data_IF_958565360814
#
_entry.id   IF_958565360814
#
_cell.length_a   1.000
_cell.length_b   1.000
_cell.length_c   1.000
_cell.angle_alpha   90.00
_cell.angle_beta   90.00
_cell.angle_gamma   90.00
#
_symmetry.space_group_name_H-M   'P 1'
#
loop_
_entity.id
_entity.type
_entity.pdbx_description
1 polymer ?
#
# COMPACT_ATOMS: atom_id res chain seq x y z
N UNK A 1 79.37 22.65 -10.59
CA UNK A 1 78.84 22.81 -9.24
C UNK A 1 77.78 21.84 -8.47
N UNK A 2 77.82 21.88 -7.37
CA UNK A 2 77.21 20.48 -6.40
C UNK A 2 76.45 20.10 -6.49
N UNK A 3 75.55 18.85 -7.06
CA UNK A 3 75.22 17.72 -5.77
C UNK A 3 73.73 17.46 -5.09
N UNK A 4 73.24 16.65 -5.97
CA UNK A 4 72.32 16.01 -4.66
C UNK A 4 70.99 16.83 -4.32
N UNK A 5 69.44 15.46 -3.82
CA UNK A 5 69.24 14.06 -4.53
C UNK A 5 67.78 13.92 -3.84
N UNK A 6 67.18 13.22 -4.45
CA UNK A 6 65.90 12.73 -4.37
C UNK A 6 64.96 12.74 -3.37
N UNK A 7 63.46 12.72 -3.37
CA UNK A 7 62.70 11.70 -2.57
C UNK A 7 61.15 11.66 -3.26
N UNK A 8 61.02 10.32 -3.76
CA UNK A 8 59.88 9.55 -3.41
C UNK A 8 58.54 9.97 -3.20
N UNK A 9 57.11 9.46 -3.96
CA UNK A 9 56.01 9.16 -3.82
C UNK A 9 54.94 8.63 -4.52
N UNK A 10 55.01 7.11 -4.77
CA UNK A 10 54.72 5.86 -4.66
C UNK A 10 52.54 6.22 -5.60
N UNK A 11 52.40 5.45 -6.94
CA UNK A 11 51.38 4.70 -7.43
C UNK A 11 51.21 3.46 -6.41
N UNK A 12 50.10 3.29 -6.28
CA UNK A 12 49.45 1.81 -6.39
C UNK A 12 47.89 2.03 -6.05
N UNK A 13 47.41 1.23 -6.55
CA UNK A 13 45.91 1.22 -5.64
C UNK A 13 44.53 1.05 -6.88
N UNK A 14 43.70 0.41 -7.83
CA UNK A 14 43.00 0.52 -8.38
C UNK A 14 41.27 0.12 -7.28
N UNK A 15 40.52 0.77 -7.06
CA UNK A 15 39.04 0.55 -6.53
C UNK A 15 37.72 0.52 -7.23
N UNK A 16 37.64 -0.32 -8.08
CA UNK A 16 36.32 -0.65 -8.92
C UNK A 16 35.23 -0.17 -7.81
N UNK A 17 34.51 1.13 -8.19
CA UNK A 17 33.12 1.09 -7.27
C UNK A 17 32.22 0.89 -8.61
N UNK A 18 31.41 -0.23 -7.66
CA UNK A 18 29.72 -0.66 -7.66
C UNK A 18 28.93 0.73 -7.89
N UNK A 19 28.38 0.74 -9.16
CA UNK A 19 26.92 1.15 -8.99
C UNK A 19 26.03 1.39 -8.01
N UNK A 20 26.15 2.40 -7.47
CA UNK A 20 24.84 2.52 -6.08
C UNK A 20 23.56 3.04 -7.18
N UNK A 21 22.64 2.32 -7.26
CA UNK A 21 21.09 2.86 -7.89
C UNK A 21 20.85 3.73 -6.74
N UNK A 22 20.68 4.78 -7.44
CA UNK A 22 19.76 6.14 -6.27
C UNK A 22 18.60 5.66 -6.61
N UNK A 23 18.20 5.83 -5.43
CA UNK A 23 16.99 5.64 -5.15
C UNK A 23 15.98 6.99 -5.74
N UNK A 24 14.99 6.79 -6.56
CA UNK A 24 14.10 7.47 -7.05
C UNK A 24 12.91 8.32 -6.22
N UNK A 25 13.07 9.93 -5.99
CA UNK A 25 12.41 10.29 -5.24
C UNK A 25 10.51 10.19 -5.49
N UNK A 26 10.54 10.06 -4.24
CA UNK A 26 8.61 10.19 -4.59
C UNK A 26 8.63 11.68 -4.71
N UNK A 27 7.45 11.61 -6.05
CA UNK A 27 7.19 13.12 -6.61
C UNK A 27 5.73 13.36 -5.86
N UNK A 28 5.62 13.07 -4.89
CA UNK A 28 4.30 13.95 -4.26
C UNK A 28 4.70 13.95 -2.42
N UNK A 29 4.08 15.24 -2.13
CA UNK A 29 3.98 15.70 -0.52
C UNK A 29 5.23 16.02 -0.07
N UNK A 30 5.60 17.55 -0.10
CA UNK A 30 6.53 18.41 0.56
C UNK A 30 5.76 19.09 1.83
N UNK A 31 6.37 18.95 2.70
CA UNK A 31 6.03 19.22 3.73
C UNK A 31 6.11 20.70 4.34
N UNK A 32 5.10 21.49 4.92
CA UNK A 32 4.93 22.58 5.49
C UNK A 32 6.35 22.03 6.47
N UNK A 33 7.72 23.35 6.53
CA UNK A 33 8.19 23.46 7.70
C UNK A 33 7.55 24.72 8.79
N UNK A 34 8.01 24.54 10.19
CA UNK A 34 7.32 25.36 10.85
C UNK A 34 7.40 24.79 12.61
N UNK A 35 8.74 24.41 13.28
CA UNK A 35 8.60 24.44 14.53
C UNK A 35 8.98 26.21 15.03
N UNK A 36 8.55 26.70 16.16
CA UNK A 36 8.49 27.55 16.91
C UNK A 36 8.09 27.24 18.39
N UNK A 37 9.85 26.59 19.20
CA UNK A 37 9.49 26.29 20.64
C UNK A 37 9.12 27.62 21.26
N UNK A 38 8.19 27.30 22.08
CA UNK A 38 7.88 28.65 23.47
C UNK A 38 7.89 27.48 25.30
N UNK A 39 8.74 27.93 25.87
CA UNK A 39 8.94 26.96 27.02
C UNK A 39 7.80 27.42 28.05
N UNK A 40 7.18 26.76 29.14
CA UNK A 40 7.06 27.18 30.61
C UNK A 40 5.98 26.69 31.32
N UNK A 41 5.34 26.65 32.82
CA UNK A 41 6.99 25.84 33.58
C UNK A 41 5.95 24.38 34.61
N UNK A 42 6.89 24.08 35.22
CA UNK A 42 6.45 23.19 35.99
C UNK A 42 5.56 23.38 37.21
N UNK A 43 4.45 22.50 37.26
CA UNK A 43 3.97 22.14 38.31
C UNK A 43 3.79 21.13 38.93
N UNK A 44 4.06 20.15 40.02
CA UNK A 44 4.57 19.14 40.93
C UNK A 44 3.17 18.76 41.79
N UNK A 45 2.25 17.57 41.48
CA UNK A 45 1.67 17.34 42.15
C UNK A 45 1.31 15.61 42.64
N UNK A 46 2.38 15.26 43.75
CA UNK A 46 2.08 14.41 45.00
C UNK A 46 1.48 12.81 44.25
N UNK A 47 2.16 11.77 44.94
CA UNK A 47 2.05 10.34 44.98
C UNK A 47 0.32 10.55 46.06
N UNK A 48 -0.83 9.30 45.43
CA UNK A 48 -1.17 8.61 46.16
C UNK A 48 -1.65 6.96 45.67
N UNK A 49 -0.98 6.07 46.83
CA UNK A 49 -0.74 4.86 46.77
C UNK A 49 -2.53 4.32 47.44
N UNK A 50 -2.65 3.64 46.72
CA UNK A 50 -3.95 2.56 47.67
C UNK A 50 -3.55 1.35 47.13
N UNK A 51 -3.40 0.30 48.24
CA UNK A 51 -3.51 -1.04 47.64
C UNK A 51 -4.91 -1.65 48.51
N UNK A 52 -5.46 -2.10 47.82
CA UNK A 52 -6.72 -3.11 48.38
C UNK A 52 -6.10 -4.70 48.32
N UNK A 53 -6.52 -5.33 49.21
CA UNK A 53 -6.16 -6.90 48.81
C UNK A 53 -7.29 -7.30 49.62
N UNK A 54 -7.62 -8.36 49.11
CA UNK A 54 -9.35 -9.49 49.61
C UNK A 54 -8.94 -10.37 48.64
N UNK A 55 -8.92 -11.74 48.46
CA UNK A 55 -9.67 -12.31 49.75
C UNK A 55 -10.62 -13.90 49.70
N UNK A 56 -9.93 -14.72 49.54
CA UNK A 56 -10.58 -16.14 49.37
C UNK A 56 -12.11 -16.34 49.43
N UNK A 57 -12.36 -16.82 48.53
CA UNK A 57 -13.31 -18.39 49.13
C UNK A 57 -13.14 -19.27 48.49
N UNK A 58 -13.12 -20.48 48.70
CA UNK A 58 -13.18 -21.74 48.18
C UNK A 58 -14.54 -22.66 49.07
N UNK A 59 -14.97 -23.28 48.36
CA UNK A 59 -16.00 -24.35 48.38
C UNK A 59 -16.15 -25.76 47.70
N UNK A 60 -15.28 -26.36 48.37
CA UNK A 60 -15.42 -28.11 48.12
C UNK A 60 -16.72 -28.59 48.17
N UNK A 61 -17.19 -28.65 47.26
CA UNK A 61 -18.22 -30.27 47.45
C UNK A 61 -17.57 -31.52 47.24
N UNK A 62 -17.43 -32.32 48.11
CA UNK A 62 -17.39 -34.02 47.50
C UNK A 62 -18.60 -34.60 47.02
N UNK A 63 -18.43 -35.60 46.26
CA UNK A 63 -19.59 -36.62 45.79
C UNK A 63 -18.48 -37.42 45.35
N UNK A 64 -19.42 -38.88 45.46
CA UNK A 64 -18.93 -39.85 45.30
C UNK A 64 -18.61 -40.93 44.35
N UNK A 65 -18.00 -41.58 44.46
CA UNK A 65 -17.26 -42.66 43.21
C UNK A 65 -18.24 -44.23 43.11
N UNK A 66 -18.87 -43.75 41.77
CA UNK A 66 -19.13 -45.70 41.45
C UNK A 66 -18.15 -46.13 40.63
N UNK A 67 -17.41 -46.79 40.58
CA UNK A 67 -17.35 -47.53 40.10
C UNK A 67 -18.02 -48.35 38.77
N UNK A 68 -17.61 -48.06 37.54
CA UNK A 68 -18.24 -48.97 36.35
C UNK A 68 -16.86 -49.43 35.78
N UNK A 69 -16.78 -50.75 35.43
CA UNK A 69 -15.89 -51.18 34.77
C UNK A 69 -16.35 -51.71 32.85
N UNK A 70 -15.67 -50.72 32.34
CA UNK A 70 -16.15 -50.83 30.56
C UNK A 70 -15.15 -50.67 29.83
N UNK A 71 -14.86 -51.83 29.20
CA UNK A 71 -13.91 -52.54 28.30
C UNK A 71 -13.38 -50.83 27.34
N UNK A 72 -12.14 -51.24 27.27
CA UNK A 72 -11.35 -50.39 26.00
C UNK A 72 -11.88 -50.97 24.77
N UNK A 73 -12.47 -49.85 24.11
CA UNK A 73 -11.83 -50.12 22.55
C UNK A 73 -11.10 -49.44 22.10
N UNK A 74 -9.35 -49.81 21.49
CA UNK A 74 -8.60 -49.16 20.94
C UNK A 74 -8.82 -48.33 19.68
N UNK A 75 -9.75 -47.03 20.21
CA UNK A 75 -9.31 -46.18 18.76
C UNK A 75 -7.92 -46.10 18.82
N UNK A 76 -7.71 -46.29 17.70
CA UNK A 76 -6.13 -45.35 17.22
C UNK A 76 -6.48 -43.99 16.92
N UNK A 77 -6.60 -43.54 17.89
CA UNK A 77 -6.36 -41.77 17.90
C UNK A 77 -5.93 -41.61 17.07
N UNK A 78 -5.74 -40.53 15.95
CA UNK A 78 -4.36 -39.81 15.64
C UNK A 78 -4.22 -38.88 16.89
N UNK A 79 -3.43 -38.92 17.58
CA UNK A 79 -2.80 -38.24 18.27
C UNK A 79 -2.48 -36.59 17.67
N UNK A 80 -3.60 -35.86 18.18
CA UNK A 80 -3.01 -34.21 17.67
C UNK A 80 -2.03 -34.28 18.72
N UNK A 81 -0.94 -33.95 18.35
CA UNK A 81 -0.01 -33.47 19.18
C UNK A 81 -0.04 -32.01 20.01
N UNK A 82 -0.61 -31.71 21.15
CA UNK A 82 -1.08 -30.20 21.21
C UNK A 82 0.14 -29.51 20.95
N UNK A 83 0.16 -28.39 20.17
CA UNK A 83 1.44 -27.69 19.74
C UNK A 83 1.37 -27.24 21.44
N UNK A 84 2.54 -27.03 21.85
CA UNK A 84 2.90 -25.71 22.88
C UNK A 84 2.69 -24.63 23.34
N UNK A 85 1.56 -25.02 24.52
CA UNK A 85 1.07 -23.43 24.14
C UNK A 85 2.14 -22.20 24.59
N UNK A 86 2.89 -21.53 24.18
CA UNK A 86 4.04 -20.19 23.87
C UNK A 86 3.23 -19.09 24.48
N UNK A 87 3.21 -18.08 25.18
CA UNK A 87 2.69 -17.21 25.43
C UNK A 87 2.92 -16.28 24.48
N UNK A 88 2.16 -15.73 23.56
CA UNK A 88 2.66 -15.26 22.49
C UNK A 88 2.12 -12.94 22.82
N UNK A 89 2.60 -12.14 22.74
CA UNK A 89 3.30 -10.77 22.99
C UNK A 89 2.15 -9.98 22.03
N UNK A 90 2.71 -10.46 20.50
CA UNK A 90 1.98 -9.95 19.31
C UNK A 90 0.48 -10.34 18.88
N UNK A 91 -0.44 -9.19 18.74
CA UNK A 91 -1.70 -9.82 18.09
C UNK A 91 -1.07 -9.14 16.63
N UNK A 92 -1.81 -10.18 15.54
CA UNK A 92 -1.77 -10.24 14.43
C UNK A 92 -3.15 -10.45 14.11
N UNK A 93 -3.83 -9.26 12.74
CA UNK A 93 -4.47 -9.67 12.58
C UNK A 93 -5.06 -9.42 10.90
N UNK A 94 -5.57 -9.81 10.38
CA UNK A 94 -6.24 -9.58 9.03
C UNK A 94 -7.69 -8.59 9.70
N UNK A 95 -7.76 -7.24 9.28
CA UNK A 95 -8.54 -6.64 9.79
C UNK A 95 -9.88 -7.04 9.02
N UNK A 96 -11.07 -7.30 9.30
CA UNK A 96 -12.44 -8.51 8.80
C UNK A 96 -13.27 -7.30 8.16
N UNK A 97 -13.02 -5.65 8.17
CA UNK A 97 -13.88 -5.03 7.40
C UNK A 97 -13.37 -4.46 6.13
N UNK A 98 -12.02 -5.27 5.89
CA UNK A 98 -11.47 -5.00 4.46
C UNK A 98 -11.75 -6.38 3.72
N UNK A 99 -11.83 -6.18 2.30
CA UNK A 99 -12.41 -6.89 1.65
C UNK A 99 -11.43 -7.94 1.56
N UNK A 100 -11.69 -9.26 0.82
CA UNK A 100 -11.09 -10.40 1.03
C UNK A 100 -9.80 -10.17 -0.45
N UNK A 101 -8.56 -10.54 0.23
CA UNK A 101 -7.51 -9.92 -1.14
C UNK A 101 -8.07 -10.93 -2.36
N UNK A 102 -7.43 -10.44 -3.65
CA UNK A 102 -7.58 -10.67 -4.77
C UNK A 102 -6.65 -10.20 -5.34
N UNK A 103 -6.31 -11.30 -6.13
CA UNK A 103 -5.44 -11.44 -7.47
C UNK A 103 -5.72 -10.11 -8.44
N UNK A 104 -4.64 -9.64 -9.07
CA UNK A 104 -4.34 -8.87 -10.47
C UNK A 104 -3.59 -9.63 -11.25
N UNK A 105 -3.27 -9.46 -12.36
CA UNK A 105 -2.71 -9.64 -13.71
C UNK A 105 -2.11 -8.55 -13.73
N UNK A 106 -1.07 -8.40 -14.31
CA UNK A 106 0.19 -7.41 -14.55
C UNK A 106 1.28 -7.39 -15.77
N UNK A 107 1.59 -5.98 -16.17
CA UNK A 107 2.47 -6.20 -17.40
C UNK A 107 3.76 -7.23 -17.10
N UNK A 108 4.39 -7.15 -15.84
CA UNK A 108 5.38 -8.19 -15.80
C UNK A 108 4.89 -9.70 -16.04
N UNK A 109 3.56 -10.18 -16.14
CA UNK A 109 3.22 -11.57 -16.63
C UNK A 109 3.20 -12.43 -15.49
N UNK A 110 2.74 -11.79 -14.43
CA UNK A 110 2.31 -12.44 -13.00
C UNK A 110 0.94 -12.00 -12.35
N UNK A 111 0.51 -12.89 -11.84
CA UNK A 111 -0.20 -12.26 -10.49
C UNK A 111 -0.14 -11.69 -9.26
N UNK A 112 -0.40 -10.50 -8.82
CA UNK A 112 -0.44 -9.91 -7.73
C UNK A 112 -1.40 -10.08 -6.97
N UNK A 113 -1.01 -10.67 -5.68
CA UNK A 113 -1.93 -10.74 -4.38
C UNK A 113 -0.77 -9.19 -3.38
N UNK A 114 -2.45 -8.31 -3.38
CA UNK A 114 -1.48 -6.86 -2.55
C UNK A 114 -2.56 -6.72 -1.63
N UNK A 115 -2.19 -6.94 -0.10
CA UNK A 115 -2.95 -7.10 0.94
C UNK A 115 -1.71 -6.66 2.47
N UNK A 116 -2.51 -6.18 3.52
CA UNK A 116 -1.43 -5.67 4.56
C UNK A 116 -2.46 -6.34 6.17
N UNK A 117 -1.55 -6.57 6.93
CA UNK A 117 -1.90 -7.38 8.29
C UNK A 117 -1.72 -6.07 9.34
N UNK A 118 -2.22 -6.37 10.33
CA UNK A 118 -2.33 -5.27 11.40
C UNK A 118 -1.39 -6.37 12.17
N UNK A 119 -0.23 -5.42 13.01
CA UNK A 119 0.22 -5.77 13.84
C UNK A 119 0.33 -5.12 15.70
N UNK A 120 0.11 -5.56 16.76
CA UNK A 120 0.18 -4.66 17.85
C UNK A 120 0.63 -5.78 18.89
N UNK A 121 1.57 -4.97 19.30
CA UNK A 121 2.36 -5.46 20.60
C UNK A 121 1.65 -4.92 21.96
N UNK A 122 1.35 -6.43 22.24
CA UNK A 122 0.41 -6.01 23.47
C UNK A 122 1.53 -6.49 24.57
N UNK A 123 2.59 -5.63 24.74
CA UNK A 123 3.46 -5.77 25.57
C UNK A 123 4.11 -4.57 26.08
N UNK A 124 4.49 -4.39 27.50
CA UNK A 124 5.00 -3.37 27.39
C UNK A 124 6.98 -2.99 26.95
N UNK A 125 7.41 -4.59 26.45
CA UNK A 125 8.57 -4.10 25.84
C UNK A 125 8.65 -3.85 24.47
N UNK A 126 9.49 -3.27 24.11
CA UNK A 126 9.71 -3.62 23.18
C UNK A 126 10.29 -4.88 22.23
N UNK A 127 9.35 -5.15 21.00
CA UNK A 127 9.41 -6.79 19.96
C UNK A 127 10.15 -5.84 18.62
N UNK A 128 11.30 -6.83 18.28
CA UNK A 128 12.13 -6.94 17.57
C UNK A 128 11.47 -8.45 16.19
N UNK A 129 10.86 -7.94 15.33
CA UNK A 129 10.65 -9.29 14.01
C UNK A 129 11.97 -9.43 13.49
N UNK A 130 11.90 -10.57 13.35
CA UNK A 130 12.99 -11.54 12.73
C UNK A 130 12.62 -12.62 11.41
N UNK A 131 11.52 -12.88 11.48
CA UNK A 131 10.84 -13.64 10.03
C UNK A 131 9.38 -13.71 9.90
N UNK A 132 9.14 -13.47 8.85
CA UNK A 132 7.70 -14.17 8.55
C UNK A 132 7.64 -14.57 7.57
N UNK A 133 6.78 -15.97 8.03
CA UNK A 133 6.84 -17.13 6.64
C UNK A 133 5.25 -16.74 6.44
N UNK A 134 4.82 -16.44 4.70
CA UNK A 134 3.40 -16.89 4.33
C UNK A 134 3.58 -18.28 3.83
N UNK A 135 2.17 -18.92 4.24
CA UNK A 135 2.00 -20.56 4.10
C UNK A 135 1.15 -20.42 3.14
N UNK A 136 1.03 -21.77 2.48
CA UNK A 136 -0.29 -22.20 1.97
C UNK A 136 -1.03 -23.28 3.72
N UNK A 137 -2.18 -22.90 3.34
CA UNK A 137 -2.82 -23.35 4.76
C UNK A 137 -2.81 -24.78 4.66
N UNK A 138 -3.52 -24.86 3.22
CA UNK A 138 -3.67 -26.55 2.92
C UNK A 138 -2.29 -27.12 3.01
N UNK A 139 -1.40 -27.24 2.46
CA UNK A 139 -0.24 -27.81 2.14
C UNK A 139 0.97 -27.56 3.25
N UNK A 140 0.73 -26.39 4.23
CA UNK A 140 1.83 -26.32 4.77
C UNK A 140 3.11 -25.61 3.81
N UNK A 141 2.94 -25.88 2.70
CA UNK A 141 3.83 -24.96 2.27
C UNK A 141 4.35 -24.01 2.14
N UNK A 142 5.61 -22.71 2.59
CA UNK A 142 6.29 -21.79 2.40
C UNK A 142 6.10 -21.27 0.87
N UNK A 143 4.86 -20.29 1.29
CA UNK A 143 4.62 -19.50 -0.16
C UNK A 143 6.15 -18.11 -0.44
N UNK A 144 6.29 -17.79 0.51
CA UNK A 144 6.71 -16.55 0.83
C UNK A 144 7.86 -16.51 2.04
N UNK A 145 8.76 -15.67 2.26
CA UNK A 145 9.20 -15.34 3.87
C UNK A 145 10.00 -14.16 3.28
N UNK A 146 9.71 -13.16 4.38
CA UNK A 146 10.38 -11.96 4.15
C UNK A 146 11.26 -12.10 6.32
N UNK A 147 12.43 -11.36 5.92
CA UNK A 147 13.55 -11.15 7.07
C UNK A 147 14.31 -9.92 6.71
N UNK A 148 15.07 -9.37 7.39
CA UNK A 148 16.19 -9.08 7.62
C UNK A 148 15.99 -7.14 7.03
N UNK A 149 16.16 -6.72 5.80
CA UNK A 149 16.15 -5.66 5.31
C UNK A 149 14.85 -5.52 4.75
N UNK A 150 14.30 -6.67 4.05
CA UNK A 150 13.11 -6.58 3.22
C UNK A 150 12.07 -6.54 4.17
N UNK A 151 11.82 -7.29 5.33
CA UNK A 151 11.24 -7.29 6.46
C UNK A 151 10.79 -5.61 7.16
N UNK A 152 11.78 -5.60 7.49
CA UNK A 152 12.15 -4.04 7.89
C UNK A 152 11.46 -2.99 7.04
N UNK A 153 11.75 -3.18 5.74
CA UNK A 153 10.99 -2.08 4.71
C UNK A 153 9.74 -2.46 4.57
N UNK A 154 8.92 -3.65 4.71
CA UNK A 154 7.39 -4.36 4.44
C UNK A 154 6.75 -3.36 5.44
N UNK A 155 7.54 -3.41 6.97
CA UNK A 155 6.47 -2.76 8.02
C UNK A 155 6.74 -1.26 8.61
N UNK A 156 5.29 -0.96 8.74
CA UNK A 156 5.74 0.25 8.81
C UNK A 156 5.01 0.44 10.79
N UNK A 157 4.97 1.61 11.14
CA UNK A 157 4.00 1.65 12.65
C UNK A 157 3.18 2.51 12.41
N UNK A 158 2.28 2.06 12.93
CA UNK A 158 0.30 2.88 12.59
C UNK A 158 0.64 4.30 13.11
N UNK A 159 0.47 5.28 12.16
CA UNK A 159 0.92 6.64 12.77
C UNK A 159 1.83 7.44 11.77
N UNK A 160 2.45 6.48 11.16
CA UNK A 160 3.58 7.05 10.10
C UNK A 160 2.81 7.61 9.48
N UNK A 161 3.62 9.03 9.08
CA UNK A 161 2.87 10.00 7.79
C UNK A 161 3.96 9.95 6.90
N UNK A 162 3.47 10.38 5.46
CA UNK A 162 4.53 9.82 4.44
C UNK A 162 6.09 10.95 4.27
N UNK A 163 7.08 10.82 4.41
CA UNK A 163 7.53 9.45 4.01
C UNK A 163 7.44 8.27 4.98
N UNK A 164 6.90 6.79 4.78
CA UNK A 164 6.50 5.96 5.77
C UNK A 164 8.09 5.89 6.31
N UNK A 165 8.41 5.71 7.44
CA UNK A 165 9.35 5.63 8.21
C UNK A 165 9.32 3.70 7.94
N UNK A 166 10.36 3.25 7.72
CA UNK A 166 10.13 1.24 8.12
C UNK A 166 10.81 1.19 8.80
N UNK A 167 10.41 -0.40 9.61
CA UNK A 167 10.96 -0.62 10.78
C UNK A 167 10.88 -1.96 11.13
N UNK A 168 11.55 -2.89 11.79
CA UNK A 168 11.34 -4.33 12.54
C UNK A 168 11.15 -4.43 13.78
N UNK A 169 10.68 -2.98 14.62
CA UNK A 169 10.70 -2.95 15.79
C UNK A 169 9.29 -2.35 16.23
N UNK A 170 8.91 -2.84 17.26
CA UNK A 170 7.34 -1.96 17.44
C UNK A 170 7.81 -1.88 19.00
N UNK A 171 7.91 -0.72 19.68
CA UNK A 171 7.98 -0.45 21.03
C UNK A 171 7.08 -0.95 21.73
N UNK A 172 6.33 -0.74 23.55
CA UNK A 172 5.50 -1.63 23.73
C UNK A 172 4.31 -0.29 23.67
N UNK A 173 2.98 -1.17 23.55
CA UNK A 173 1.52 -1.13 23.41
C UNK A 173 1.56 -0.13 22.14
N UNK A 174 2.57 -0.39 20.67
CA UNK A 174 2.44 0.37 19.79
C UNK A 174 1.99 -0.93 18.54
N UNK A 175 1.14 -0.54 17.56
CA UNK A 175 0.53 -0.89 16.41
C UNK A 175 1.53 -1.03 15.17
N UNK A 176 1.50 -1.90 14.37
CA UNK A 176 2.32 -1.54 13.30
C UNK A 176 1.17 -2.27 11.99
N UNK A 177 1.75 -1.81 10.79
CA UNK A 177 1.52 -2.54 9.70
C UNK A 177 2.40 -3.26 8.87
N UNK A 178 1.94 -4.75 8.14
CA UNK A 178 3.07 -5.14 7.79
C UNK A 178 2.34 -5.15 6.29
N UNK A 179 3.23 -4.46 5.02
CA UNK A 179 2.87 -4.59 3.86
C UNK A 179 2.70 -5.87 3.24
N UNK A 180 2.28 -6.68 2.55
CA UNK A 180 2.67 -8.07 1.55
C UNK A 180 2.22 -7.99 0.09
N UNK A 181 3.45 -8.24 -0.73
CA UNK A 181 2.79 -8.21 -1.98
C UNK A 181 3.30 -9.46 -2.37
N UNK A 182 2.93 -10.44 -2.55
CA UNK A 182 2.96 -12.19 -3.00
C UNK A 182 2.77 -11.84 -4.97
N UNK A 183 3.49 -12.42 -5.56
CA UNK A 183 3.62 -12.61 -6.94
C UNK A 183 3.36 -14.37 -7.32
N UNK A 184 2.59 -14.60 -8.54
CA UNK A 184 2.55 -16.03 -8.85
C UNK A 184 2.35 -15.85 -10.23
N UNK A 185 3.28 -17.06 -10.96
CA UNK A 185 2.89 -17.17 -12.70
C UNK A 185 1.57 -17.46 -13.09
N UNK A 186 0.63 -18.45 -12.43
CA UNK A 186 -0.84 -18.69 -12.44
C UNK A 186 -1.85 -18.24 -11.66
N UNK A 187 -2.81 -17.64 -11.80
CA UNK A 187 -4.05 -17.59 -10.78
C UNK A 187 -4.67 -19.34 -10.04
N UNK A 188 -4.34 -20.07 -10.31
CA UNK A 188 -4.31 -21.59 -9.89
C UNK A 188 -3.13 -21.72 -8.87
N UNK A 189 -1.58 -21.09 -9.06
CA UNK A 189 -1.36 -21.42 -8.20
C UNK A 189 -0.87 -20.90 -7.05
N UNK A 190 -2.42 -19.62 -6.82
CA UNK A 190 -2.60 -19.18 -5.41
C UNK A 190 -3.15 -19.88 -4.47
N UNK A 191 -2.74 -20.02 -3.31
CA UNK A 191 -3.51 -20.31 -2.32
C UNK A 191 -5.06 -20.00 -2.00
N UNK A 192 -5.81 -20.77 -1.49
CA UNK A 192 -7.16 -20.30 -1.38
C UNK A 192 -7.22 -19.95 0.05
N UNK A 193 -6.32 -19.98 0.89
CA UNK A 193 -5.75 -19.73 2.18
C UNK A 193 -4.22 -20.03 2.59
N UNK A 194 -4.40 -18.65 3.16
CA UNK A 194 -2.92 -18.08 3.64
C UNK A 194 -2.70 -18.16 5.02
N UNK A 195 -1.63 -18.81 5.13
CA UNK A 195 -1.42 -18.53 7.01
C UNK A 195 0.52 -18.04 7.10
N UNK A 196 0.06 -16.94 8.26
CA UNK A 196 1.10 -16.17 8.63
C UNK A 196 1.52 -16.43 9.39
N UNK A 197 3.02 -16.87 9.67
CA UNK A 197 3.84 -17.27 10.92
C UNK A 197 5.05 -15.99 11.36
N UNK A 198 4.93 -15.35 12.30
CA UNK A 198 5.63 -14.08 12.70
C UNK A 198 6.45 -14.74 13.62
N UNK A 199 7.91 -14.84 13.50
CA UNK A 199 8.97 -14.94 14.64
C UNK A 199 9.63 -13.18 14.98
N UNK A 200 9.56 -13.41 15.92
CA UNK A 200 10.14 -12.20 17.15
C UNK A 200 10.93 -12.30 18.21
N UNK A 201 11.62 -11.40 18.25
CA UNK A 201 12.15 -11.61 19.60
C UNK A 201 11.83 -10.30 20.43
N UNK A 202 11.46 -10.36 21.87
CA UNK A 202 11.13 -9.29 22.68
C UNK A 202 12.36 -8.74 24.01
N UNK A 203 12.52 -7.88 23.87
CA UNK A 203 13.35 -7.22 25.10
C UNK A 203 12.79 -8.08 26.33
N UNK A 204 13.84 -8.50 27.27
CA UNK A 204 13.28 -9.02 28.50
C UNK A 204 13.51 -7.39 29.65
N UNK A 205 12.27 -7.95 30.15
CA UNK A 205 11.38 -6.88 31.38
C UNK A 205 12.53 -6.78 32.88
N UNK A 206 13.42 -7.63 32.58
CA UNK A 206 14.52 -7.88 34.01
C UNK A 206 15.72 -8.36 33.26
N UNK A 207 17.32 -7.87 33.52
CA UNK A 207 18.58 -8.48 33.28
C UNK A 207 18.71 -9.78 33.44
N UNK A 208 17.48 -10.65 34.35
CA UNK A 208 17.71 -11.65 34.43
C UNK A 208 16.73 -12.90 33.45
N UNK A 209 16.11 -12.04 32.66
CA UNK A 209 15.72 -13.36 31.55
C UNK A 209 16.04 -12.83 30.54
N UNK A 210 16.15 -14.15 30.01
CA UNK A 210 16.49 -14.21 27.98
C UNK A 210 15.28 -13.27 27.34
N UNK A 211 15.97 -12.87 26.40
CA UNK A 211 15.32 -12.49 25.08
C UNK A 211 14.63 -13.72 24.36
N UNK A 212 13.67 -13.82 24.71
CA UNK A 212 12.86 -14.92 24.45
C UNK A 212 12.55 -15.15 22.66
N UNK A 213 12.32 -15.80 21.99
CA UNK A 213 11.89 -16.05 20.53
C UNK A 213 10.57 -16.84 20.31
N UNK A 214 9.70 -15.62 20.35
CA UNK A 214 8.27 -16.37 20.05
C UNK A 214 8.11 -16.65 18.50
N UNK A 215 6.96 -17.23 18.40
CA UNK A 215 5.74 -17.34 17.07
C UNK A 215 4.45 -17.05 16.77
N UNK A 216 4.17 -16.57 16.52
CA UNK A 216 2.62 -16.81 16.24
C UNK A 216 1.67 -16.89 14.87
N UNK A 217 0.52 -17.09 14.75
CA UNK A 217 0.34 -17.74 13.58
C UNK A 217 -1.56 -16.99 13.31
N UNK A 218 -1.44 -15.79 12.21
CA UNK A 218 -3.13 -15.69 11.67
C UNK A 218 -3.22 -16.63 10.09
N UNK A 219 -4.53 -17.42 10.26
CA UNK A 219 -5.04 -17.46 8.70
C UNK A 219 -6.14 -16.33 8.14
N UNK A 220 -5.79 -16.04 6.65
CA UNK A 220 -6.71 -15.44 6.10
C UNK A 220 -7.19 -15.95 4.93
N UNK A 221 -8.24 -15.90 4.58
CA UNK A 221 -8.77 -16.40 3.47
C UNK A 221 -8.52 -15.46 1.97
N UNK A 222 -8.43 -15.98 1.00
CA UNK A 222 -8.10 -15.42 0.09
C UNK A 222 -9.07 -15.77 -1.24
N UNK A 223 -9.03 -14.91 -2.05
CA UNK A 223 -10.45 -15.22 -3.89
C UNK A 223 -9.38 -16.09 -4.50
N UNK A 224 -9.95 -17.14 -4.57
CA UNK A 224 -8.88 -18.31 -5.88
C UNK A 224 -9.06 -17.42 -6.98
N UNK A 225 -9.87 -16.22 -7.28
CA UNK A 225 -10.28 -15.66 -8.06
C UNK A 225 -10.29 -14.29 -8.61
N UNK A 226 -10.50 -13.61 -9.56
CA UNK A 226 -9.57 -11.87 -9.35
C UNK A 226 -10.55 -11.02 -9.50
N UNK A 227 -11.95 -11.26 -8.43
CA UNK A 227 -12.46 -10.71 -7.56
C UNK A 227 -13.95 -11.66 -7.55
N UNK A 228 -14.59 -11.10 -5.86
CA UNK A 228 -16.08 -11.28 -5.36
C UNK A 228 -16.35 -10.60 -3.45
N UNK A 229 -16.88 -9.58 -4.05
CA UNK A 229 -18.03 -10.14 -3.01
C UNK A 229 -19.22 -10.34 -4.51
N UNK A 230 -19.41 -11.37 -4.53
CA UNK A 230 -20.69 -12.08 -5.21
C UNK A 230 -19.54 -13.58 -6.51
N UNK A 231 -18.57 -13.32 -7.12
CA UNK A 231 -18.40 -14.46 -8.43
C UNK A 231 -17.15 -13.85 -9.28
N UNK A 232 -16.00 -14.11 -8.69
CA UNK A 232 -15.16 -15.37 -9.98
C UNK A 232 -14.27 -14.13 -11.17
N UNK A 233 -14.69 -12.96 -11.17
CA UNK A 233 -14.09 -12.16 -12.40
C UNK A 233 -13.78 -10.50 -11.82
N UNK A 234 -11.91 -10.49 -12.61
CA UNK A 234 -11.54 -8.96 -12.71
C UNK A 234 -12.59 -8.20 -13.16
N UNK A 235 -12.22 -6.77 -12.36
CA UNK A 235 -13.45 -6.01 -12.66
C UNK A 235 -12.58 -5.14 -13.94
N UNK A 236 -13.12 -5.69 -15.31
CA UNK A 236 -12.25 -4.92 -16.52
C UNK A 236 -12.85 -3.86 -16.70
N UNK A 237 -12.31 -2.72 -16.94
CA UNK A 237 -12.80 -1.56 -17.26
C UNK A 237 -12.21 -0.86 -18.59
N UNK A 238 -12.64 0.23 -19.11
CA UNK A 238 -11.99 0.98 -20.43
C UNK A 238 -10.70 2.11 -19.51
N UNK A 239 -9.85 2.47 -20.23
CA UNK A 239 -8.83 3.38 -19.97
C UNK A 239 -9.90 4.54 -19.41
N UNK A 240 -8.73 5.33 -18.22
CA UNK A 240 -9.43 7.02 -18.34
C UNK A 240 -9.23 7.85 -18.84
N UNK A 241 -8.42 7.44 -20.15
CA UNK A 241 -7.46 8.59 -20.65
C UNK A 241 -7.72 7.76 -22.27
N UNK A 242 -7.22 8.71 -23.38
CA UNK A 242 -6.84 7.88 -24.71
C UNK A 242 -5.49 8.86 -25.07
N UNK A 243 -4.78 8.49 -25.90
CA UNK A 243 -3.40 8.61 -26.77
C UNK A 243 -2.29 8.02 -25.92
N UNK A 244 -0.95 8.37 -26.39
CA UNK A 244 0.20 8.00 -26.34
C UNK A 244 0.85 8.59 -24.75
N UNK A 245 2.00 7.57 -24.20
CA UNK A 245 2.97 8.43 -22.96
C UNK A 245 2.40 8.63 -21.95
N UNK A 246 1.39 7.76 -21.23
CA UNK A 246 0.69 7.83 -19.89
C UNK A 246 1.86 7.16 -19.41
N UNK A 247 2.58 7.49 -18.29
CA UNK A 247 3.33 7.16 -17.46
C UNK A 247 2.77 6.72 -15.94
N UNK A 248 2.01 5.53 -15.54
CA UNK A 248 2.16 5.43 -14.63
C UNK A 248 2.79 5.59 -13.16
N UNK A 249 2.78 6.67 -12.38
CA UNK A 249 3.44 7.21 -11.28
C UNK A 249 3.96 6.40 -10.04
N UNK A 250 2.61 5.97 -9.18
CA UNK A 250 2.22 5.39 -8.07
C UNK A 250 1.59 4.25 -8.09
N UNK A 251 1.04 3.54 -9.05
CA UNK A 251 0.16 2.39 -9.14
C UNK A 251 0.56 0.96 -8.94
N UNK A 252 -0.26 0.02 -8.74
CA UNK A 252 0.42 -1.16 -8.35
C UNK A 252 1.79 -1.68 -9.16
N UNK A 253 2.34 -2.58 -8.66
CA UNK A 253 2.71 -3.21 -7.40
C UNK A 253 4.08 -3.61 -7.29
N UNK A 254 4.42 -3.00 -5.63
CA UNK A 254 5.70 -2.63 -5.07
C UNK A 254 5.36 -1.74 -3.87
N UNK A 255 6.62 -1.45 -3.25
CA UNK A 255 6.41 -0.30 -2.53
C UNK A 255 6.53 0.92 -3.28
N UNK A 256 5.34 1.50 -3.22
CA UNK A 256 4.98 2.81 -3.87
C UNK A 256 4.15 3.43 -2.81
N UNK A 257 3.90 4.72 -2.55
CA UNK A 257 3.45 5.46 -2.35
C UNK A 257 1.77 5.47 -1.83
N UNK A 258 1.18 5.24 -2.71
CA UNK A 258 0.01 4.44 -2.73
C UNK A 258 -0.55 3.45 -2.29
N UNK A 259 0.34 2.40 -2.67
CA UNK A 259 0.59 1.09 -1.88
C UNK A 259 -0.03 1.30 -0.07
N UNK A 260 0.90 2.38 0.66
CA UNK A 260 1.17 2.12 1.66
C UNK A 260 0.23 3.38 2.74
N UNK A 261 -0.11 4.29 1.74
CA UNK A 261 -1.16 4.92 2.38
C UNK A 261 -2.02 4.55 2.81
N UNK A 262 -2.74 5.53 3.89
CA UNK A 262 -4.08 5.29 4.52
C UNK A 262 -3.93 5.50 5.64
N UNK A 263 -5.68 5.93 5.92
CA UNK A 263 -6.19 6.64 6.72
C UNK A 263 -7.14 6.32 7.25
N UNK A 264 -7.39 6.45 8.69
CA UNK A 264 -7.89 6.25 9.96
C UNK A 264 -9.02 6.82 9.63
N UNK A 265 -10.49 6.46 9.02
CA UNK A 265 -12.23 7.27 9.70
C UNK A 265 -13.06 6.34 10.92
N UNK A 266 -13.65 6.92 11.48
CA UNK A 266 -14.11 6.00 12.57
C UNK A 266 -13.70 4.86 13.19
N UNK A 267 -12.80 4.97 13.47
CA UNK A 267 -11.48 3.98 14.19
C UNK A 267 -10.96 2.51 13.40
N UNK A 268 -11.66 2.56 12.27
CA UNK A 268 -11.37 2.04 10.59
C UNK A 268 -9.96 2.31 9.83
N UNK A 269 -9.24 1.57 9.91
CA UNK A 269 -7.90 2.06 8.82
C UNK A 269 -8.43 1.67 7.55
N UNK A 270 -8.37 2.55 6.77
CA UNK A 270 -8.26 2.60 5.11
C UNK A 270 -7.18 2.79 4.35
N UNK A 271 -7.35 2.23 3.14
CA UNK A 271 -5.98 2.19 1.83
C UNK A 271 -6.55 2.53 0.51
N UNK A 272 -7.40 3.47 0.56
CA UNK A 272 -8.06 4.05 -0.68
C UNK A 272 -7.24 3.59 -1.62
N UNK A 273 -5.95 3.93 -1.57
CA UNK A 273 -5.07 4.58 -2.64
C UNK A 273 -4.61 3.12 -3.02
N UNK A 274 -4.55 2.27 -2.52
CA UNK A 274 -4.14 0.30 -3.14
C UNK A 274 -3.95 0.25 -4.39
N UNK A 275 -4.73 0.34 -5.35
CA UNK A 275 -4.44 0.49 -6.20
C UNK A 275 -4.56 1.66 -7.53
N UNK A 276 -4.94 2.83 -7.11
CA UNK A 276 -4.98 3.95 -7.43
C UNK A 276 -3.52 4.40 -8.24
N UNK A 277 -3.42 5.33 -9.41
CA UNK A 277 -2.80 5.40 -10.42
C UNK A 277 -2.74 7.01 -10.54
N UNK A 278 -1.87 7.38 -10.53
CA UNK A 278 -1.49 8.53 -10.68
C UNK A 278 -0.88 8.83 -12.10
N UNK A 279 -1.58 9.33 -13.45
CA UNK A 279 -0.95 9.12 -14.60
C UNK A 279 -0.23 10.90 -15.29
N UNK A 280 0.71 10.14 -15.81
CA UNK A 280 1.48 11.82 -16.25
C UNK A 280 1.81 11.67 -17.44
N UNK A 281 1.27 12.75 -18.39
CA UNK A 281 2.03 12.70 -20.05
C UNK A 281 3.21 12.89 -19.98
N UNK A 282 3.52 11.89 -20.97
CA UNK A 282 5.37 12.66 -21.53
C UNK A 282 5.27 12.47 -22.79
N UNK A 283 6.17 12.76 -23.91
CA UNK A 283 6.35 12.86 -25.15
C UNK A 283 7.35 11.92 -25.31
N UNK A 284 7.63 11.70 -26.61
CA UNK A 284 8.88 10.58 -27.30
C UNK A 284 9.99 10.67 -26.33
N UNK A 285 10.26 11.87 -26.28
CA UNK A 285 11.62 12.41 -26.01
C UNK A 285 11.50 12.30 -24.42
N UNK A 286 10.43 12.05 -23.76
CA UNK A 286 10.11 11.54 -22.38
C UNK A 286 10.38 13.21 -21.46
N UNK A 287 9.67 13.88 -22.33
CA UNK A 287 9.29 15.64 -21.37
C UNK A 287 7.92 15.14 -20.86
N UNK A 288 7.92 16.08 -19.83
CA UNK A 288 6.15 16.10 -19.06
C UNK A 288 5.67 17.34 -19.76
N UNK A 289 6.28 18.21 -20.23
CA UNK A 289 5.89 19.85 -20.96
C UNK A 289 6.57 20.75 -21.77
N UNK A 290 6.44 21.32 -22.73
CA UNK A 290 6.81 22.56 -23.88
C UNK A 290 6.78 23.74 -22.79
N UNK A 291 7.77 24.00 -23.12
CA UNK A 291 8.16 25.68 -22.68
C UNK A 291 8.26 26.07 -21.46
N UNK A 292 7.02 27.22 -20.84
CA UNK A 292 7.75 27.29 -18.87
C UNK A 292 7.07 26.08 -18.32
N UNK A 293 7.79 25.51 -17.16
CA UNK A 293 6.81 24.19 -17.06
C UNK A 293 5.94 25.07 -15.61
N UNK A 294 6.25 26.12 -15.49
CA UNK A 294 5.29 27.32 -14.38
C UNK A 294 3.90 27.23 -14.99
N UNK A 295 3.87 27.27 -15.62
CA UNK A 295 2.36 27.62 -16.90
C UNK A 295 1.77 25.84 -16.65
N UNK A 296 0.68 25.83 -16.47
CA UNK A 296 0.27 24.52 -16.01
C UNK A 296 -0.21 24.26 -17.89
N UNK A 297 -0.98 25.13 -18.57
CA UNK A 297 -1.55 24.71 -19.91
C UNK A 297 -0.10 24.47 -20.83
N UNK A 298 1.15 24.02 -20.19
CA UNK A 298 2.38 23.41 -20.90
C UNK A 298 2.33 22.38 -20.46
N UNK A 299 2.04 21.46 -19.81
CA UNK A 299 1.98 20.25 -19.33
C UNK A 299 1.00 19.21 -20.08
N UNK A 300 1.51 18.40 -20.81
CA UNK A 300 1.56 18.05 -22.02
C UNK A 300 -0.47 16.84 -21.17
N UNK A 301 -0.12 16.56 -19.85
CA UNK A 301 -1.44 15.80 -19.23
C UNK A 301 -2.46 17.20 -19.02
N UNK A 302 -2.35 18.54 -19.21
CA UNK A 302 -3.34 19.65 -18.60
C UNK A 302 -4.30 19.28 -19.69
N UNK A 303 -5.29 19.68 -18.87
CA UNK A 303 -6.90 19.81 -20.18
C UNK A 303 -6.63 18.55 -20.86
N UNK A 304 -6.01 17.32 -20.81
CA UNK A 304 -6.55 16.05 -21.55
C UNK A 304 -7.94 15.32 -21.51
N UNK A 305 -8.47 15.44 -22.09
CA UNK A 305 -10.43 14.80 -21.57
C UNK A 305 -10.27 13.49 -21.00
N UNK A 306 -10.70 13.52 -19.96
CA UNK A 306 -10.83 12.38 -19.09
C UNK A 306 -12.29 11.52 -19.10
N UNK A 307 -12.16 10.59 -19.46
CA UNK A 307 -13.62 9.33 -19.78
C UNK A 307 -13.79 8.26 -18.70
N UNK A 308 -15.48 8.01 -18.60
CA UNK A 308 -15.73 7.26 -18.11
C UNK A 308 -14.87 6.10 -17.95
N UNK A 309 -15.27 4.78 -17.24
CA UNK A 309 -14.28 4.02 -17.56
C UNK A 309 -15.30 2.48 -17.68
N UNK A 310 -16.60 2.72 -17.36
CA UNK A 310 -17.44 2.00 -17.83
C UNK A 310 -18.58 2.70 -17.58
N UNK A 311 -20.29 2.37 -18.16
CA UNK A 311 -21.25 2.63 -17.71
C UNK A 311 -21.64 2.46 -16.17
N UNK A 312 -22.19 3.32 -15.70
CA UNK A 312 -22.41 3.68 -14.35
C UNK A 312 -23.18 4.96 -13.99
N UNK A 313 -23.83 5.19 -13.05
CA UNK A 313 -24.34 6.43 -12.24
C UNK A 313 -23.21 7.12 -11.42
N UNK A 314 -23.05 8.64 -11.93
CA UNK A 314 -22.32 9.29 -10.93
C UNK A 314 -22.96 9.67 -9.32
N UNK A 315 -22.41 9.45 -8.74
CA UNK A 315 -22.69 9.73 -7.41
C UNK A 315 -22.32 10.87 -6.61
N UNK A 316 -20.95 11.11 -7.07
CA UNK A 316 -20.79 12.88 -6.89
C UNK A 316 -19.72 13.41 -7.70
N UNK A 317 -19.88 15.17 -8.37
CA UNK A 317 -19.78 15.60 -9.12
C UNK A 317 -19.22 16.98 -8.06
N UNK A 318 -17.83 17.14 -8.54
CA UNK A 318 -17.43 18.20 -7.73
C UNK A 318 -16.41 19.05 -8.93
N UNK A 319 -16.67 20.90 -8.65
CA UNK A 319 -16.06 21.05 -10.20
C UNK A 319 -16.08 22.94 -9.41
N UNK A 320 -15.30 23.44 -8.39
CA UNK A 320 -15.48 24.17 -7.67
C UNK A 320 -13.84 24.93 -7.10
N UNK A 321 -12.97 23.63 -7.27
CA UNK A 321 -11.41 24.03 -6.57
C UNK A 321 -10.86 25.18 -7.73
N UNK A 322 -10.01 25.66 -7.34
CA UNK A 322 -9.18 25.76 -8.30
C UNK A 322 -8.14 25.14 -8.63
N UNK A 323 -6.99 24.97 -9.44
CA UNK A 323 -5.88 24.35 -10.02
C UNK A 323 -5.20 25.21 -9.05
N UNK A 324 -3.87 24.25 -8.69
CA UNK A 324 -2.65 24.88 -7.90
C UNK A 324 -1.84 25.02 -8.87
N UNK A 325 -0.74 26.36 -8.14
CA UNK A 325 0.53 26.55 -9.07
C UNK A 325 1.36 25.66 -8.71
N UNK A 326 2.14 25.46 -9.53
CA UNK A 326 3.15 24.47 -9.36
C UNK A 326 3.89 24.16 -8.45
N UNK A 327 3.74 22.75 -7.65
CA UNK A 327 4.80 22.30 -6.89
C UNK A 327 4.25 22.95 -5.41
N UNK A 328 3.01 23.64 -5.00
CA UNK A 328 2.46 23.66 -4.11
C UNK A 328 1.06 23.29 -4.21
N UNK A 329 1.07 23.29 -2.83
CA UNK A 329 -0.30 22.26 -2.24
C UNK A 329 -1.13 23.79 -2.05
N UNK A 330 -2.60 23.35 -2.10
CA UNK A 330 -3.28 24.55 -1.05
C UNK A 330 -2.68 24.48 -0.06
N UNK A 331 -3.42 25.47 0.84
CA UNK A 331 -3.32 25.74 2.13
C UNK A 331 -3.37 24.52 2.69
N UNK A 332 -4.79 24.54 3.75
CA UNK A 332 -5.27 23.21 4.96
C UNK A 332 -5.81 22.61 3.98
N UNK A 333 -5.55 21.68 3.90
CA UNK A 333 -6.01 20.07 3.38
C UNK A 333 -6.66 19.27 4.23
N UNK A 334 -7.84 18.88 3.82
CA UNK A 334 -8.86 18.42 4.31
C UNK A 334 -9.42 17.56 3.67
N UNK A 335 -10.25 16.58 4.44
CA UNK A 335 -11.34 14.98 3.53
C UNK A 335 -11.60 15.45 2.25
N UNK A 336 -12.35 16.62 2.53
CA UNK A 336 -13.44 17.62 2.03
C UNK A 336 -12.72 17.96 0.61
N UNK A 337 -11.13 18.32 0.44
CA UNK A 337 -11.11 18.96 -0.55
C UNK A 337 -9.61 18.53 -1.31
N UNK A 338 -9.26 17.68 -0.37
CA UNK A 338 -7.88 16.82 -0.93
C UNK A 338 -8.05 16.01 -2.60
N UNK A 339 -9.07 15.55 -2.71
CA UNK A 339 -9.54 15.01 -4.40
C UNK A 339 -9.46 16.37 -5.19
N UNK A 340 -9.80 17.72 -4.59
CA UNK A 340 -10.08 18.63 -5.71
C UNK A 340 -11.37 18.24 -6.20
N UNK A 341 -10.96 18.95 -7.75
CA UNK A 341 -12.35 18.54 -8.49
C UNK A 341 -12.32 17.28 -9.04
N UNK A 342 -13.35 16.58 -8.81
CA UNK A 342 -13.83 14.47 -8.49
C UNK A 342 -14.93 14.13 -9.45
N UNK A 343 -15.20 13.24 -10.48
CA UNK A 343 -16.03 12.51 -10.25
C UNK A 343 -15.83 11.12 -9.72
N UNK A 344 -17.05 10.76 -9.28
CA UNK A 344 -16.86 9.50 -8.73
C UNK A 344 -18.55 8.78 -9.23
N UNK A 345 -18.00 7.78 -9.51
CA UNK A 345 -19.13 6.91 -10.67
C UNK A 345 -19.28 5.36 -10.12
N UNK A 346 -20.39 5.26 -9.44
CA UNK A 346 -20.95 3.56 -9.51
C UNK A 346 -21.08 3.18 -10.14
N UNK A 347 -20.58 1.59 -10.41
CA UNK A 347 -19.86 0.97 -11.07
C UNK A 347 -21.04 -0.83 -11.58
N UNK A 348 -22.05 -0.73 -9.90
CA UNK A 348 -22.85 -2.25 -9.62
C UNK A 348 -21.41 -2.78 -8.57
N UNK A 349 -22.36 -3.80 -8.20
CA UNK A 349 -21.81 -5.11 -7.15
C UNK A 349 -20.79 -4.43 -5.99
N UNK A 350 -21.11 -2.94 -5.60
CA UNK A 350 -20.51 -1.97 -4.74
C UNK A 350 -19.44 -1.76 -5.16
N UNK A 351 -18.53 -1.46 -6.53
CA UNK A 351 -17.73 -1.19 -6.79
C UNK A 351 -17.94 0.97 -7.30
N UNK A 352 -16.89 1.46 -7.00
CA UNK A 352 -16.99 2.78 -7.17
C UNK A 352 -15.63 3.07 -8.08
N UNK A 353 -15.74 4.32 -9.47
CA UNK A 353 -14.77 5.14 -9.59
C UNK A 353 -14.41 6.28 -9.57
N UNK A 354 -13.16 6.78 -9.44
CA UNK A 354 -12.84 7.94 -8.78
C UNK A 354 -11.86 8.82 -9.55
N UNK A 355 -12.28 10.78 -10.21
CA UNK A 355 -11.60 10.41 -10.97
C UNK A 355 -11.36 11.69 -10.26
N UNK A 356 -10.02 12.50 -9.78
CA UNK A 356 -9.30 13.38 -8.67
C UNK A 356 -8.16 14.46 -9.82
N UNK A 357 -8.14 15.57 -9.21
CA UNK A 357 -7.41 16.92 -9.74
C UNK A 357 -7.97 17.46 -11.01
N UNK A 358 -9.36 16.93 -11.22
CA UNK A 358 -9.94 17.71 -12.41
C UNK A 358 -9.88 19.06 -12.86
N UNK A 359 -9.24 19.40 -13.70
CA UNK A 359 -9.67 21.11 -14.23
C UNK A 359 -11.03 21.94 -13.99
N UNK A 360 -11.28 22.97 -12.89
CA UNK A 360 -12.08 23.66 -12.79
C UNK A 360 -12.70 24.53 -13.61
N UNK A 361 -14.18 24.09 -13.71
CA UNK A 361 -14.92 24.43 -14.88
C UNK A 361 -15.45 23.42 -15.88
N UNK A 362 -14.56 22.00 -15.82
CA UNK A 362 -14.51 21.15 -17.13
C UNK A 362 -15.17 20.06 -16.46
N UNK A 363 -15.90 19.65 -15.39
CA UNK A 363 -16.67 19.00 -15.57
C UNK A 363 -17.68 19.05 -16.02
N UNK A 364 -18.52 17.61 -16.50
CA UNK A 364 -19.27 18.13 -17.74
C UNK A 364 -20.16 16.89 -17.48
N UNK A 365 -20.57 16.41 -15.86
CA UNK A 365 -21.53 15.71 -15.38
C UNK A 365 -21.73 15.87 -14.03
N UNK A 366 -23.38 15.59 -13.31
CA UNK A 366 -23.70 15.97 -11.89
C UNK A 366 -24.19 14.44 -11.32
N UNK A 367 -24.35 14.77 -9.86
CA UNK A 367 -24.77 13.79 -9.39
C UNK A 367 -25.93 13.35 -9.87
N UNK A 368 -26.03 12.16 -9.77
CA UNK A 368 -27.40 11.52 -10.71
C UNK A 368 -27.39 11.03 -11.71
N UNK A 369 -26.20 11.56 -12.77
CA UNK A 369 -26.08 11.12 -14.08
C UNK A 369 -26.13 9.99 -14.28
N UNK A 370 -26.68 9.13 -15.19
CA UNK A 370 -25.68 8.37 -15.72
C UNK A 370 -24.85 8.40 -17.54
N UNK A 371 -23.35 8.06 -17.25
CA UNK A 371 -22.97 7.87 -18.28
C UNK A 371 -22.67 6.38 -19.02
N UNK A 372 -21.87 6.52 -20.13
CA UNK A 372 -21.62 5.82 -21.12
C UNK A 372 -20.10 5.47 -20.65
N UNK A 373 -19.62 4.37 -20.86
CA UNK A 373 -17.98 3.70 -21.11
C UNK A 373 -17.52 4.89 -22.20
N UNK A 374 -16.41 5.71 -21.81
CA UNK A 374 -16.09 6.09 -22.82
C UNK A 374 -16.59 7.68 -23.09
N UNK A 375 -17.73 7.83 -22.05
CA UNK A 375 -17.89 9.42 -22.08
C UNK A 375 -17.08 10.55 -21.83
N UNK A 376 -16.75 11.44 -22.37
CA UNK A 376 -15.62 12.44 -21.50
C UNK A 376 -17.04 12.96 -20.40
N UNK A 377 -16.04 13.13 -19.07
CA UNK A 377 -16.63 13.46 -18.06
C UNK A 377 -16.41 14.63 -17.14
N UNK A 378 -14.81 14.98 -18.08
CA UNK A 378 -14.20 16.09 -17.96
C UNK A 378 -12.84 16.43 -17.90
N UNK A 379 -11.93 17.30 -17.80
CA UNK A 379 -10.54 17.68 -18.23
C UNK A 379 -9.64 16.80 -16.66
N UNK A 380 -8.82 16.76 -17.27
CA UNK A 380 -7.27 16.74 -16.43
C UNK A 380 -6.82 18.11 -15.97
N UNK A 381 -6.61 18.44 -14.31
CA UNK A 381 -6.22 19.66 -14.33
C UNK A 381 -4.68 19.06 -12.78
N UNK A 382 -5.04 20.40 -11.97
CA UNK A 382 -3.98 20.29 -10.65
C UNK A 382 -4.72 20.72 -9.51
N UNK A 383 -6.10 20.29 -9.17
CA UNK A 383 -6.49 20.88 -8.46
C UNK A 383 -6.44 19.85 -6.97
N UNK A 384 -6.86 20.24 -5.74
CA UNK A 384 -6.55 19.55 -4.84
C UNK A 384 -5.42 19.16 -4.07
N UNK A 385 -4.90 17.87 -3.37
CA UNK A 385 -3.79 17.96 -3.27
C UNK A 385 -2.66 17.52 -4.49
N UNK A 386 -2.65 18.02 -4.93
CA UNK A 386 -1.57 17.77 -6.47
C UNK A 386 -0.71 19.25 -6.67
N UNK A 387 0.13 18.88 -6.64
CA UNK A 387 1.56 19.77 -7.01
C UNK A 387 1.86 19.54 -8.54
N UNK A 388 1.73 18.90 -9.13
CA UNK A 388 1.54 18.97 -10.50
C UNK A 388 0.98 18.45 -11.54
N UNK A 389 0.32 18.69 -12.54
CA UNK A 389 -0.73 18.07 -13.31
C UNK A 389 -0.61 16.26 -13.63
N UNK A 390 -1.63 15.76 -13.45
CA UNK A 390 -1.74 14.31 -13.29
C UNK A 390 -2.96 14.20 -13.04
N UNK A 391 -3.61 12.78 -13.75
CA UNK A 391 -5.09 12.27 -13.19
C UNK A 391 -4.90 10.86 -11.88
N UNK A 392 -5.17 11.74 -11.32
CA UNK A 392 -5.66 10.10 -9.88
C UNK A 392 -6.98 9.11 -10.28
N UNK A 393 -6.32 8.30 -10.40
CA UNK A 393 -7.62 7.44 -10.82
C UNK A 393 -7.79 5.84 -9.92
N UNK A 394 -9.00 5.77 -9.52
CA UNK A 394 -9.14 4.64 -8.52
C UNK A 394 -10.11 3.48 -8.44
N UNK A 395 -10.12 2.62 -7.87
CA UNK A 395 -11.46 1.50 -8.29
C UNK A 395 -11.83 1.32 -6.38
N UNK A 396 -12.51 1.60 -6.21
CA UNK A 396 -13.14 1.79 -4.56
C UNK A 396 -14.58 0.58 -3.96
N UNK A 397 -14.52 0.19 -2.93
CA UNK A 397 -15.55 -0.58 -2.39
C UNK A 397 -16.24 0.25 -1.48
N UNK A 398 -16.21 1.64 -1.80
CA UNK A 398 -17.31 2.71 -0.95
C UNK A 398 -17.40 3.67 -1.50
N UNK A 399 -18.07 4.28 -1.67
CA UNK A 399 -18.35 6.12 -2.46
C UNK A 399 -17.73 7.21 -1.88
N UNK A 400 -16.92 6.98 -0.40
CA UNK A 400 -15.67 7.72 0.14
C UNK A 400 -14.68 7.59 -0.41
N UNK A 401 -13.86 8.80 -1.24
CA UNK A 401 -12.66 8.59 -1.65
C UNK A 401 -11.56 8.24 -0.45
N UNK A 402 -11.87 8.71 0.53
CA UNK A 402 -10.54 8.40 1.66
C UNK A 402 -11.15 7.18 2.51
N UNK A 403 -12.56 7.09 2.81
CA UNK A 403 -12.74 6.33 3.66
C UNK A 403 -13.28 5.01 2.96
N UNK A 404 -12.50 4.38 2.13
CA UNK A 404 -13.03 3.12 1.38
C UNK A 404 -11.50 1.91 1.55
N UNK A 405 -11.65 0.69 0.68
CA UNK A 405 -10.73 0.29 0.15
C UNK A 405 -10.04 0.41 -1.07
N UNK A 406 -9.25 0.47 -1.67
CA UNK A 406 -8.94 0.52 -2.75
C UNK A 406 -8.95 -0.97 -3.69
N UNK A 407 -9.82 -1.27 -4.59
CA UNK A 407 -10.38 -2.81 -5.21
C UNK A 407 -9.11 -2.88 -6.47
N UNK A 408 -8.45 -3.78 -6.73
CA UNK A 408 -8.11 -4.26 -7.94
C UNK A 408 -8.56 -4.13 -9.13
N UNK A 409 -8.53 -4.05 -10.33
CA UNK A 409 -9.21 -3.86 -11.51
C UNK A 409 -8.08 -3.83 -12.69
N UNK A 410 -8.18 -4.58 -13.88
CA UNK A 410 -8.23 -4.21 -15.11
C UNK A 410 -8.30 -3.23 -16.62
N UNK A 411 -7.57 -3.02 -17.10
CA UNK A 411 -7.98 -2.32 -18.37
C UNK A 411 -8.40 -3.69 -19.50
N UNK A 412 -9.73 -3.30 -20.20
CA UNK A 412 -9.76 -4.10 -21.61
C UNK A 412 -8.88 -4.19 -22.34
N UNK A 413 -8.27 -3.29 -22.45
CA UNK A 413 -6.70 -3.13 -23.30
C UNK A 413 -5.85 -2.06 -23.31
N UNK A 414 -4.58 -2.14 -23.36
CA UNK A 414 -3.68 -1.04 -23.75
C UNK A 414 -2.21 -1.73 -24.42
N UNK A 415 -1.57 -0.73 -24.82
CA UNK A 415 -0.21 -0.89 -25.47
C UNK A 415 1.10 -0.49 -24.32
N UNK A 416 1.64 -1.39 -23.75
CA UNK A 416 3.01 -1.42 -23.24
C UNK A 416 3.69 -0.55 -23.66
N UNK A 417 4.07 0.98 -23.98
CA UNK A 417 5.32 1.81 -25.19
C UNK A 417 6.57 1.23 -24.29
N UNK A 418 6.76 1.14 -22.96
CA UNK A 418 8.04 0.76 -21.99
C UNK A 418 8.12 0.81 -20.68
N UNK A 419 9.25 1.31 -20.07
CA UNK A 419 9.26 1.12 -18.85
C UNK A 419 10.37 2.35 -18.72
N UNK A 420 9.51 3.53 -17.36
CA UNK A 420 10.44 4.33 -17.32
C UNK A 420 11.30 3.84 -15.94
N UNK A 421 12.87 4.04 -16.02
CA UNK A 421 14.02 3.64 -15.86
C UNK A 421 14.79 4.80 -14.96
N UNK A 422 14.65 5.97 -15.40
CA UNK A 422 14.76 7.25 -13.93
C UNK A 422 13.90 8.27 -14.74
N UNK A 423 14.08 8.93 -13.76
CA UNK A 423 13.85 10.64 -13.80
C UNK A 423 14.33 11.68 -13.56
N UNK A 424 14.73 12.68 -14.66
CA UNK A 424 15.56 13.81 -14.72
C UNK A 424 15.36 14.83 -13.30
N UNK A 425 15.93 15.76 -13.37
CA UNK A 425 15.08 16.69 -12.18
C UNK A 425 14.43 17.79 -13.03
N UNK A 426 13.99 17.80 -14.64
CA UNK A 426 13.02 18.06 -14.75
C UNK A 426 12.03 17.48 -14.94
N UNK A 427 11.81 16.38 -14.32
CA UNK A 427 10.49 15.41 -14.64
C UNK A 427 10.96 14.28 -15.83
N UNK A 428 11.78 15.14 -16.56
CA UNK A 428 12.02 14.35 -17.88
C UNK A 428 13.02 12.63 -18.00
N UNK A 429 11.85 11.83 -18.44
CA UNK A 429 11.98 10.24 -17.88
C UNK A 429 12.79 9.89 -18.99
N UNK A 430 13.57 9.14 -18.83
CA UNK A 430 13.99 7.67 -20.16
C UNK A 430 13.70 6.51 -20.03
N UNK A 431 13.25 5.90 -21.31
CA UNK A 431 12.28 4.51 -21.21
C UNK A 431 13.10 3.74 -21.56
N UNK A 432 12.80 2.38 -21.48
CA UNK A 432 13.36 1.02 -21.98
C UNK A 432 12.16 0.27 -22.39
N UNK A 433 12.27 -0.29 -23.49
CA UNK A 433 11.72 -1.35 -24.21
C UNK A 433 11.18 -2.63 -23.09
N UNK A 434 10.56 -2.76 -23.29
CA UNK A 434 9.78 -4.10 -22.46
C UNK A 434 10.12 -5.32 -23.58
N UNK A 435 9.65 -6.19 -22.65
CA UNK A 435 9.92 -7.80 -23.65
C UNK A 435 8.00 -7.65 -23.26
N UNK A 436 8.16 -9.28 -24.58
CA UNK A 436 6.60 -9.27 -24.69
C UNK A 436 5.86 -8.64 -25.64
N UNK A 437 4.65 -9.10 -25.96
CA UNK A 437 3.58 -7.99 -26.61
C UNK A 437 3.38 -6.66 -26.58
N UNK A 438 3.71 -5.74 -27.66
CA UNK A 438 3.09 -4.62 -27.20
C UNK A 438 1.49 -4.12 -26.75
N UNK A 439 0.78 -4.99 -27.22
CA UNK A 439 -0.44 -4.93 -26.85
C UNK A 439 -0.78 -5.75 -25.50
N UNK A 440 -2.01 -5.61 -24.47
CA UNK A 440 -1.94 -5.84 -23.34
C UNK A 440 -3.55 -6.19 -23.28
N UNK A 441 -3.93 -7.27 -22.56
CA UNK A 441 -5.47 -7.45 -22.33
C UNK A 441 -5.56 -7.71 -20.90
N UNK A 442 -6.70 -7.12 -20.01
CA UNK A 442 -6.83 -7.77 -18.92
C UNK A 442 -5.78 -7.61 -18.27
N UNK A 443 -4.54 -6.55 -18.15
CA UNK A 443 -4.13 -6.22 -17.10
C UNK A 443 -3.60 -4.98 -16.46
N UNK A 444 -3.41 -5.00 -15.32
CA UNK A 444 -2.94 -3.57 -14.49
C UNK A 444 -1.60 -3.27 -15.28
N UNK A 445 -1.35 -2.03 -15.71
CA UNK A 445 -0.29 -1.42 -15.89
C UNK A 445 0.47 -1.62 -14.50
N UNK A 446 1.94 -1.56 -14.56
CA UNK A 446 3.45 -1.40 -12.94
C UNK A 446 3.28 -0.19 -13.05
N UNK A 447 3.57 0.21 -11.88
CA UNK A 447 4.40 1.26 -11.74
C UNK A 447 5.65 1.42 -12.47
N UNK A 448 5.78 2.46 -13.12
CA UNK A 448 7.06 2.88 -14.11
C UNK A 448 6.57 2.53 -15.39
N UNK A 449 5.59 1.85 -15.59
CA UNK A 449 5.14 1.08 -16.94
C UNK A 449 4.66 3.07 -18.15
N UNK A 450 5.27 3.16 -19.16
CA UNK A 450 4.83 3.80 -20.07
C UNK A 450 3.06 3.66 -20.90
N UNK A 451 2.12 3.81 -20.75
CA UNK A 451 1.16 3.08 -21.95
C UNK A 451 0.60 3.92 -23.03
N UNK A 452 -0.02 3.60 -23.94
CA UNK A 452 -0.98 3.32 -24.76
C UNK A 452 -2.14 3.38 -24.76
N UNK A 453 -3.37 4.30 -24.50
CA UNK A 453 -4.93 4.08 -24.56
C UNK A 453 -5.29 4.44 -25.85
N UNK A 454 -6.23 3.19 -26.58
CA UNK A 454 -6.71 3.15 -27.48
C UNK A 454 -7.68 4.17 -27.98
N UNK A 455 -7.80 5.20 -29.01
CA UNK A 455 -9.11 5.85 -28.91
C UNK A 455 -10.14 6.29 -29.37
#
# INVERSE_FOLDING_TARGET
MRRVAMRWSRASGSCSSTSRSESIPPTSCIEPSGTSTGEGPRLGVVLLLAFVASGCDDSSRKHATTATTTRASTSSGLAVEAAPQAITSIELAFPPELPTPAPVRTTDGRYHLVYQLSLVNLSPQRLDLKRVDVLDRSSGRVVATMKGAELRKETARVGSVFPIVPTASLGGDQAGILFIDLSFGRVVDIPSQLTHKIVYSQVPVSANLSTKVTATRVTLRTTGAPFAPGAGEPFVILPPLRGSGWGDQNGCCRDTAHFRVGQTFDGVRFNPERFGIDFIRYDEGGAPYHGDPKQLKNWLCWGAPVVAVADGKVISAVDRFPDNKLLKLPGQLTPGNIAGNKVVIELGGGRFAAYAHLRPGSVRVRSGDHVKAGQVIGELGNSGASGIPHLHFQVMDRPSFLASEGLPYVYDSFELEGRIVSIGNSLSIKVEATPGPRRRINELPLFLDLVRFPE
#
